data_IF_098474678677
#
_entry.id   IF_098474678677
#
_cell.length_a   1.000
_cell.length_b   1.000
_cell.length_c   1.000
_cell.angle_alpha   90.00
_cell.angle_beta   90.00
_cell.angle_gamma   90.00
#
_symmetry.space_group_name_H-M   'P 1'
#
loop_
_entity.id
_entity.type
_entity.pdbx_description
1 polymer ?
#
# COMPACT_ATOMS: atom_id res chain seq x y z
N UNK A 1 18.01 5.29 -7.38
CA UNK A 1 19.37 3.99 -7.68
C UNK A 1 20.32 4.70 -6.71
N UNK A 2 20.15 4.73 -5.46
CA UNK A 2 21.48 5.20 -4.28
C UNK A 2 22.20 3.50 -4.86
N UNK A 3 23.71 4.11 -5.25
CA UNK A 3 24.71 2.66 -5.37
C UNK A 3 25.07 2.63 -3.98
N UNK A 4 25.66 1.51 -3.41
CA UNK A 4 25.78 1.24 -2.32
C UNK A 4 26.95 1.31 -1.58
N UNK A 5 27.04 2.07 -2.22
CA UNK A 5 28.86 3.05 -1.58
C UNK A 5 28.07 4.58 -1.46
N UNK A 6 27.01 5.13 -1.71
CA UNK A 6 26.97 6.10 -1.43
C UNK A 6 25.66 6.62 0.13
N UNK A 7 25.63 5.33 0.80
CA UNK A 7 25.50 5.82 2.21
C UNK A 7 26.15 6.16 3.13
N UNK A 8 26.26 7.30 3.95
CA UNK A 8 26.46 7.69 5.08
C UNK A 8 25.48 8.06 6.31
N UNK A 9 25.85 7.90 7.31
CA UNK A 9 25.12 7.82 8.15
C UNK A 9 25.51 8.86 9.40
N UNK A 10 24.33 10.15 8.84
CA UNK A 10 24.42 11.70 9.56
C UNK A 10 24.40 11.55 10.73
N UNK A 11 24.50 11.59 12.08
CA UNK A 11 23.93 11.52 13.42
C UNK A 11 23.59 13.15 13.10
N UNK A 12 21.96 12.99 13.12
CA UNK A 12 21.45 14.50 13.38
C UNK A 12 21.24 14.69 14.95
N UNK A 13 21.71 15.45 15.25
CA UNK A 13 21.17 16.27 16.74
C UNK A 13 20.18 16.52 16.39
N UNK A 14 18.91 15.87 17.36
CA UNK A 14 17.94 16.62 17.90
C UNK A 14 17.84 17.95 17.47
N UNK A 15 17.53 18.43 16.50
CA UNK A 15 17.04 19.66 16.34
C UNK A 15 15.89 19.93 15.20
N UNK A 16 14.89 20.19 15.90
CA UNK A 16 13.79 20.49 14.65
C UNK A 16 13.58 20.82 13.64
N UNK A 17 12.61 20.05 12.96
CA UNK A 17 11.95 20.11 11.80
C UNK A 17 12.59 20.14 10.62
N UNK A 18 12.50 19.39 9.76
CA UNK A 18 12.48 19.90 8.24
C UNK A 18 14.18 19.34 7.58
N UNK A 19 14.89 18.36 7.99
CA UNK A 19 16.37 17.42 7.48
C UNK A 19 15.79 16.03 7.23
N UNK A 20 16.37 16.04 6.11
CA UNK A 20 16.56 14.63 5.51
C UNK A 20 17.74 14.10 5.95
N UNK A 21 17.01 12.70 6.88
CA UNK A 21 18.17 12.09 7.27
C UNK A 21 18.89 11.57 5.57
N UNK A 22 19.97 11.70 5.13
CA UNK A 22 20.80 11.27 4.13
C UNK A 22 21.92 10.54 4.71
N UNK A 23 21.81 8.99 4.36
CA UNK A 23 22.13 7.81 4.83
C UNK A 23 24.20 7.64 4.21
N UNK A 24 24.90 7.68 4.43
CA UNK A 24 25.93 7.56 3.12
C UNK A 24 26.94 6.12 3.74
N UNK A 25 27.02 5.52 3.38
CA UNK A 25 27.49 4.28 3.89
C UNK A 25 29.00 4.42 3.73
N UNK A 26 29.59 4.15 5.04
CA UNK A 26 31.34 4.06 5.07
C UNK A 26 31.49 3.01 6.18
N UNK A 27 30.85 2.53 6.91
CA UNK A 27 31.38 1.74 8.38
C UNK A 27 30.01 1.03 8.58
N UNK A 28 29.97 -0.31 9.24
CA UNK A 28 29.38 -1.26 9.79
C UNK A 28 28.21 -0.52 10.83
N UNK A 29 27.03 -0.78 10.39
CA UNK A 29 25.81 -0.32 11.29
C UNK A 29 26.01 -0.67 13.15
N UNK A 30 27.00 -1.44 13.14
CA UNK A 30 26.48 -2.04 13.97
C UNK A 30 26.47 -0.53 15.62
N UNK A 31 25.09 -0.81 16.18
CA UNK A 31 25.10 -0.55 17.40
C UNK A 31 24.53 1.58 17.03
N UNK A 32 24.29 1.84 15.72
CA UNK A 32 23.56 2.91 15.01
C UNK A 32 22.15 3.31 15.45
N UNK A 33 21.89 4.21 16.02
CA UNK A 33 20.47 4.99 16.28
C UNK A 33 20.00 5.67 15.33
N UNK A 34 18.92 5.25 14.48
CA UNK A 34 18.58 6.33 13.47
C UNK A 34 16.93 6.50 13.95
N UNK A 35 16.90 7.98 14.41
CA UNK A 35 16.13 9.12 14.26
C UNK A 35 15.42 9.23 13.10
N UNK A 36 13.98 8.84 12.90
CA UNK A 36 12.80 9.77 12.07
C UNK A 36 12.57 10.78 12.68
N UNK A 37 11.79 11.67 12.12
CA UNK A 37 11.33 13.13 12.07
C UNK A 37 10.24 13.27 13.08
N UNK A 38 9.65 11.89 12.78
CA UNK A 38 8.67 12.20 13.98
C UNK A 38 8.69 11.42 15.81
N UNK A 39 10.44 11.61 16.00
CA UNK A 39 10.83 11.69 17.41
C UNK A 39 11.14 10.13 17.22
N UNK A 40 10.20 9.00 16.83
CA UNK A 40 11.19 7.43 17.27
C UNK A 40 12.16 7.37 16.50
N UNK A 41 13.12 6.28 17.17
CA UNK A 41 14.65 6.05 17.03
C UNK A 41 14.59 4.60 17.14
N UNK A 42 14.99 3.94 15.93
CA UNK A 42 15.24 2.83 15.52
C UNK A 42 16.83 2.09 15.93
N UNK A 43 16.92 1.72 16.87
CA UNK A 43 18.36 0.93 17.15
C UNK A 43 18.88 -0.27 16.20
N UNK A 44 19.60 -0.22 15.00
CA UNK A 44 20.25 -0.97 14.46
C UNK A 44 21.28 -1.72 14.55
N UNK A 45 20.70 -3.02 15.00
CA UNK A 45 21.74 -3.85 15.99
C UNK A 45 22.27 -4.89 15.18
N UNK A 46 21.69 -5.33 13.76
CA UNK A 46 22.05 -6.25 13.06
C UNK A 46 21.92 -5.40 11.51
N UNK A 47 22.88 -5.95 10.32
CA UNK A 47 23.27 -5.68 9.14
C UNK A 47 22.04 -5.58 8.06
N UNK A 48 21.29 -6.07 8.50
CA UNK A 48 19.86 -6.49 7.46
C UNK A 48 18.33 -5.53 7.86
N UNK A 49 18.42 -4.81 8.95
CA UNK A 49 17.67 -3.49 9.39
C UNK A 49 17.13 -2.49 8.39
N UNK A 50 15.63 -2.14 8.38
CA UNK A 50 14.99 -1.33 7.38
C UNK A 50 15.14 0.21 7.93
N UNK A 51 15.14 1.19 7.13
CA UNK A 51 15.21 2.55 7.38
C UNK A 51 13.51 3.14 6.99
N UNK A 52 12.58 3.89 7.59
CA UNK A 52 11.87 4.48 6.85
C UNK A 52 12.37 5.51 6.53
N UNK A 53 12.62 5.82 5.19
CA UNK A 53 12.56 7.31 4.84
C UNK A 53 11.51 8.36 5.09
N UNK A 54 11.66 8.96 6.25
CA UNK A 54 10.41 9.75 7.11
C UNK A 54 10.12 10.74 5.88
N UNK A 55 10.55 11.51 4.69
CA UNK A 55 10.17 12.42 3.71
C UNK A 55 9.18 11.71 2.61
N UNK A 56 9.93 10.62 2.23
CA UNK A 56 9.26 10.19 1.39
C UNK A 56 8.25 9.06 1.74
N UNK A 57 7.91 8.84 3.13
CA UNK A 57 7.45 7.71 3.50
C UNK A 57 7.87 6.04 2.66
N UNK A 58 8.89 6.39 2.23
CA UNK A 58 9.81 4.75 1.72
C UNK A 58 10.67 4.49 3.28
N UNK A 59 11.19 3.06 2.47
CA UNK A 59 11.49 2.42 3.71
C UNK A 59 13.22 2.31 2.60
N UNK A 60 14.04 1.98 3.23
CA UNK A 60 15.60 1.55 2.71
C UNK A 60 15.67 -0.07 3.15
N UNK A 61 16.11 -0.50 2.05
CA UNK A 61 16.99 -2.24 2.63
C UNK A 61 18.06 -1.98 2.26
N UNK A 62 18.69 -2.73 3.81
CA UNK A 62 19.82 -2.90 4.23
C UNK A 62 20.30 -4.63 4.40
N UNK A 63 20.05 -4.97 2.98
CA UNK A 63 20.60 -6.36 2.98
C UNK A 63 21.59 -6.56 1.92
N UNK A 64 23.06 -6.70 2.94
CA UNK A 64 24.12 -6.55 1.33
C UNK A 64 24.39 -8.46 0.75
N UNK A 65 23.32 -9.25 1.40
CA UNK A 65 23.30 -10.81 0.94
C UNK A 65 22.67 -10.25 -0.60
N UNK A 66 21.51 -10.09 -0.64
CA UNK A 66 20.85 -9.71 -1.85
C UNK A 66 20.62 -8.61 -2.86
N UNK A 67 21.25 -7.89 -2.10
CA UNK A 67 21.76 -6.48 -3.54
C UNK A 67 20.62 -6.15 -4.28
N UNK A 68 19.11 -6.59 -3.94
CA UNK A 68 18.74 -5.41 -4.89
C UNK A 68 17.52 -4.78 -3.75
N UNK A 69 17.99 -3.43 -4.51
CA UNK A 69 17.18 -1.94 -3.96
C UNK A 69 15.61 -2.43 -3.74
N UNK A 70 15.22 -2.80 -2.75
CA UNK A 70 13.83 -2.76 -2.35
C UNK A 70 13.86 -1.37 -1.85
N UNK A 71 13.20 -0.41 -2.53
CA UNK A 71 13.22 0.90 -1.08
C UNK A 71 12.51 0.56 0.20
N UNK A 72 11.71 -0.13 0.56
CA UNK A 72 10.52 -0.76 1.67
C UNK A 72 11.26 -2.08 2.00
N UNK A 73 11.50 -2.42 3.08
CA UNK A 73 11.36 -3.48 4.00
C UNK A 73 10.89 -3.41 5.04
N UNK A 74 9.87 -4.45 5.31
CA UNK A 74 9.48 -5.03 6.64
C UNK A 74 10.04 -6.03 6.66
N UNK A 75 10.44 -6.04 8.31
CA UNK A 75 11.25 -6.83 8.80
C UNK A 75 11.18 -8.70 8.53
N UNK A 76 11.58 -9.15 7.71
CA UNK A 76 11.26 -10.47 7.47
C UNK A 76 11.83 -11.57 8.21
N UNK A 77 12.72 -11.05 9.23
CA UNK A 77 13.14 -12.35 10.29
C UNK A 77 12.17 -12.44 11.04
N UNK A 78 12.09 -10.97 11.31
CA UNK A 78 11.28 -10.90 12.73
C UNK A 78 9.64 -11.67 12.32
N UNK A 79 9.24 -11.52 11.45
CA UNK A 79 7.92 -12.35 10.86
C UNK A 79 8.51 -13.60 10.77
N UNK A 80 9.48 -14.45 10.18
CA UNK A 80 9.59 -15.91 10.52
C UNK A 80 9.96 -16.73 11.68
N UNK A 81 10.15 -15.54 12.86
CA UNK A 81 10.35 -15.97 14.28
C UNK A 81 9.32 -15.63 15.31
N UNK A 82 8.48 -15.37 14.73
CA UNK A 82 6.82 -14.77 15.33
C UNK A 82 6.57 -15.74 15.93
N UNK A 83 6.29 -15.94 17.19
CA UNK A 83 5.43 -17.81 17.61
C UNK A 83 4.36 -16.98 16.93
N UNK A 84 2.82 -17.71 15.87
CA UNK A 84 2.13 -17.72 16.12
C UNK A 84 1.55 -17.51 17.21
N UNK A 85 0.55 -16.32 17.39
CA UNK A 85 0.03 -16.40 18.71
C UNK A 85 -1.23 -17.16 19.26
N UNK A 86 -0.63 -17.91 19.58
CA UNK A 86 -1.50 -19.76 20.01
C UNK A 86 -2.95 -19.16 20.35
N UNK A 87 -3.01 -18.18 21.53
CA UNK A 87 -4.41 -17.35 22.36
C UNK A 87 -5.30 -16.94 21.70
N UNK A 88 -5.57 -17.16 20.25
CA UNK A 88 -6.71 -16.99 20.16
C UNK A 88 -7.96 -17.20 20.17
N UNK A 89 -8.71 -16.27 21.04
CA UNK A 89 -10.15 -16.94 20.92
C UNK A 89 -10.98 -17.68 19.76
N UNK A 90 -10.37 -18.43 18.77
CA UNK A 90 -11.20 -19.64 18.35
C UNK A 90 -12.56 -19.68 18.19
N UNK A 91 -13.35 -18.71 18.07
CA UNK A 91 -15.17 -18.86 18.21
C UNK A 91 -15.52 -20.00 17.41
N UNK A 92 -14.90 -20.09 16.07
CA UNK A 92 -15.33 -21.28 15.89
C UNK A 92 -14.44 -21.55 14.52
N UNK A 93 -14.84 -22.52 13.18
CA UNK A 93 -14.31 -22.60 12.17
C UNK A 93 -13.67 -21.49 11.43
N UNK A 94 -12.16 -21.15 11.33
CA UNK A 94 -12.01 -20.19 10.85
C UNK A 94 -12.61 -18.55 10.43
N UNK A 95 -13.41 -18.59 12.31
CA UNK A 95 -13.78 -17.26 12.77
C UNK A 95 -12.68 -17.05 13.71
N UNK A 96 -11.71 -16.08 13.67
CA UNK A 96 -10.76 -15.27 14.47
C UNK A 96 -11.21 -13.67 15.36
N UNK A 97 -11.37 -13.74 16.64
CA UNK A 97 -11.28 -12.03 17.14
C UNK A 97 -10.17 -11.53 17.41
N UNK A 98 -9.52 -10.25 17.20
CA UNK A 98 -8.63 -10.00 17.43
C UNK A 98 -8.87 -8.81 18.93
N UNK A 99 -8.48 -9.01 19.74
CA UNK A 99 -8.28 -8.21 20.64
C UNK A 99 -7.70 -6.49 20.37
N UNK A 100 -8.51 -5.50 20.67
CA UNK A 100 -7.64 -3.97 21.24
C UNK A 100 -6.49 -3.91 21.42
N UNK A 101 -5.45 -3.30 20.51
CA UNK A 101 -4.10 -3.12 20.59
C UNK A 101 -3.68 -4.78 20.58
N UNK A 102 -4.05 -5.73 19.23
CA UNK A 102 -3.31 -6.89 19.17
C UNK A 102 -3.06 -7.15 18.09
N UNK A 103 -2.13 -7.46 17.40
CA UNK A 103 -1.78 -8.12 16.05
C UNK A 103 -1.66 -9.20 16.02
N UNK A 104 -2.56 -9.76 15.23
CA UNK A 104 -2.30 -11.23 14.84
C UNK A 104 -1.55 -11.53 13.64
N UNK A 105 -0.83 -12.47 14.13
CA UNK A 105 0.18 -13.13 12.96
C UNK A 105 -0.22 -14.56 12.82
N UNK A 106 -0.58 -14.98 11.15
CA UNK A 106 -0.83 -15.32 11.06
C UNK A 106 -0.50 -16.51 9.67
N UNK A 107 0.06 -17.72 9.93
CA UNK A 107 0.45 -18.25 8.31
C UNK A 107 -0.39 -19.74 7.94
N UNK A 108 -0.03 -19.65 6.67
CA UNK A 108 -0.74 -20.87 5.92
C UNK A 108 -0.01 -21.53 4.49
N UNK A 109 0.52 -22.42 5.14
CA UNK A 109 0.83 -23.05 3.87
C UNK A 109 0.06 -23.70 2.65
N UNK A 110 -1.20 -23.71 3.00
CA UNK A 110 -1.94 -23.50 1.68
C UNK A 110 -3.30 -23.50 2.00
N UNK A 111 -3.99 -22.64 1.76
CA UNK A 111 -5.27 -22.29 2.81
C UNK A 111 -6.42 -22.26 1.41
N UNK A 112 -7.50 -23.21 1.56
CA UNK A 112 -8.52 -23.15 0.55
C UNK A 112 -9.95 -23.50 1.54
N UNK A 113 -9.89 -22.07 2.07
CA UNK A 113 -11.38 -22.07 2.89
C UNK A 113 -11.27 -20.33 3.13
N UNK A 114 -12.66 -20.09 3.48
CA UNK A 114 -13.21 -18.79 3.77
C UNK A 114 -12.57 -18.86 5.54
N UNK A 115 -12.11 -16.93 5.46
CA UNK A 115 -11.87 -16.73 6.71
C UNK A 115 -12.51 -15.26 6.84
N UNK A 116 -12.63 -15.18 8.33
CA UNK A 116 -13.57 -14.00 9.11
C UNK A 116 -12.62 -13.58 10.57
N UNK A 117 -12.27 -12.29 9.93
CA UNK A 117 -11.52 -11.73 11.08
C UNK A 117 -12.98 -10.64 12.10
N UNK A 118 -12.47 -10.59 13.50
CA UNK A 118 -13.61 -9.63 13.83
C UNK A 118 -12.59 -8.92 14.68
N UNK A 119 -12.07 -7.38 14.53
CA UNK A 119 -11.43 -6.70 14.43
C UNK A 119 -11.77 -5.92 16.25
N UNK A 120 -11.45 -6.10 17.38
CA UNK A 120 -12.11 -5.62 18.24
C UNK A 120 -11.95 -3.88 18.66
N UNK A 121 -11.01 -3.46 18.03
CA UNK A 121 -10.64 -2.25 18.69
C UNK A 121 -9.59 -1.30 17.58
N UNK A 122 -9.46 0.11 17.99
CA UNK A 122 -8.77 0.72 16.64
C UNK A 122 -7.27 0.23 16.41
N UNK A 123 -6.64 -0.64 17.48
CA UNK A 123 -5.39 -0.95 17.09
C UNK A 123 -5.40 -2.07 16.73
N UNK A 124 -6.62 -3.39 16.43
CA UNK A 124 -6.56 -4.52 16.23
C UNK A 124 -6.35 -4.65 14.73
N UNK A 125 -5.18 -5.90 14.67
CA UNK A 125 -4.73 -6.17 13.22
C UNK A 125 -4.29 -7.39 12.69
N UNK A 126 -4.14 -7.62 11.50
CA UNK A 126 -4.09 -9.45 11.17
C UNK A 126 -3.10 -9.19 9.90
N UNK A 127 -2.04 -10.09 10.39
CA UNK A 127 -1.00 -10.13 9.27
C UNK A 127 -1.04 -11.26 8.82
N UNK A 128 -1.22 -11.98 7.14
CA UNK A 128 -1.11 -13.21 7.04
C UNK A 128 -0.26 -12.89 6.31
N UNK A 129 1.17 -14.12 6.13
CA UNK A 129 2.52 -13.83 5.82
C UNK A 129 3.14 -15.02 5.01
N UNK A 130 3.91 -15.25 4.38
CA UNK A 130 4.51 -16.23 3.93
C UNK A 130 3.71 -17.37 3.55
N UNK A 131 2.39 -17.19 2.99
CA UNK A 131 1.18 -17.99 3.02
C UNK A 131 0.82 -18.43 1.29
N UNK A 132 -0.17 -19.24 1.45
CA UNK A 132 -0.30 -19.15 -0.13
C UNK A 132 -2.15 -19.83 -0.15
N UNK A 133 -2.77 -18.82 -0.34
CA UNK A 133 -3.94 -18.66 -0.25
C UNK A 133 -5.01 -19.19 -1.52
N UNK A 134 -5.76 -19.70 -1.79
CA UNK A 134 -6.33 -20.46 -2.57
C UNK A 134 -7.98 -20.75 -2.69
N UNK A 135 -8.83 -19.94 -3.55
CA UNK A 135 -10.51 -19.85 -4.00
C UNK A 135 -10.86 -19.75 -2.58
N UNK A 136 -10.15 -18.89 -1.77
CA UNK A 136 -10.69 -18.39 -0.65
C UNK A 136 -11.31 -17.11 -0.49
N UNK A 137 -12.14 -16.39 0.53
CA UNK A 137 -13.28 -15.01 1.23
C UNK A 137 -12.44 -14.72 2.19
N UNK A 138 -11.98 -14.09 2.47
CA UNK A 138 -11.44 -13.24 3.25
C UNK A 138 -12.36 -12.11 3.94
N UNK A 139 -12.77 -11.82 4.74
CA UNK A 139 -14.15 -10.82 5.56
C UNK A 139 -13.01 -10.11 6.50
N UNK A 140 -12.97 -8.93 6.59
CA UNK A 140 -12.61 -8.16 8.10
C UNK A 140 -13.92 -7.59 8.41
N UNK A 141 -14.19 -7.72 9.78
CA UNK A 141 -15.42 -6.90 10.60
C UNK A 141 -14.66 -5.83 11.16
N UNK A 142 -15.00 -4.81 11.45
CA UNK A 142 -15.08 -3.90 12.67
C UNK A 142 -16.38 -3.84 13.38
N UNK A 143 -16.02 -4.54 14.94
CA UNK A 143 -17.00 -4.29 15.91
C UNK A 143 -17.15 -2.90 16.59
N UNK A 144 -16.34 -2.80 17.00
CA UNK A 144 -16.31 -0.99 17.71
C UNK A 144 -16.34 -0.10 16.44
N UNK A 145 -17.56 0.70 16.30
CA UNK A 145 -17.17 2.19 15.29
C UNK A 145 -16.72 2.53 16.48
N UNK A 146 -15.99 3.63 16.66
CA UNK A 146 -15.74 5.15 17.15
C UNK A 146 -16.03 5.88 16.35
N UNK A 147 -16.43 7.33 17.15
CA UNK A 147 -16.31 8.30 17.05
C UNK A 147 -15.44 9.13 16.69
N UNK A 148 -14.15 8.51 17.34
CA UNK A 148 -12.89 9.26 17.78
C UNK A 148 -12.54 9.53 16.55
N UNK A 149 -11.84 10.90 16.07
CA UNK A 149 -10.83 11.00 14.97
C UNK A 149 -9.42 10.58 15.57
N UNK A 150 -9.11 9.67 14.53
CA UNK A 150 -7.74 8.88 14.91
C UNK A 150 -6.94 9.74 14.41
N UNK A 151 -5.76 10.63 14.94
CA UNK A 151 -4.88 11.49 14.24
C UNK A 151 -3.60 10.64 13.80
N UNK A 152 -3.06 9.49 14.43
CA UNK A 152 -1.55 8.94 14.01
C UNK A 152 -1.79 7.84 13.16
N UNK A 153 -1.10 7.91 12.58
CA UNK A 153 -0.81 6.70 11.40
C UNK A 153 -0.33 5.54 12.38
N UNK A 154 -1.17 4.48 12.50
CA UNK A 154 -0.93 3.58 13.36
C UNK A 154 -0.20 2.41 12.55
N UNK A 155 1.62 1.99 12.89
CA UNK A 155 2.37 1.01 12.35
C UNK A 155 2.08 0.05 13.57
N UNK A 156 2.26 -1.25 13.27
CA UNK A 156 2.59 -2.26 14.35
C UNK A 156 4.02 -1.97 14.46
N UNK A 157 4.41 -3.49 15.25
CA UNK A 157 5.66 -2.96 15.58
C UNK A 157 7.22 -3.58 14.55
N UNK A 158 6.45 -3.78 13.28
CA UNK A 158 6.65 -4.15 11.97
C UNK A 158 6.64 -2.82 10.84
N UNK A 159 6.26 -1.69 11.37
CA UNK A 159 6.12 -0.89 10.52
C UNK A 159 4.73 -1.00 9.52
N UNK A 160 3.91 -2.27 9.85
CA UNK A 160 2.89 -2.38 8.76
C UNK A 160 2.02 -1.53 9.35
N UNK A 161 1.17 -0.86 8.03
CA UNK A 161 0.14 0.08 7.94
C UNK A 161 -1.34 -0.81 8.05
N UNK A 162 -1.33 -1.55 7.42
CA UNK A 162 -2.95 -2.10 7.28
C UNK A 162 -3.38 -2.64 8.53
N UNK A 163 -5.00 -2.67 8.29
CA UNK A 163 -5.60 -3.38 9.23
C UNK A 163 -5.91 -4.70 9.01
N UNK A 164 -5.43 -5.61 8.18
CA UNK A 164 -5.50 -6.49 7.16
C UNK A 164 -4.49 -6.19 6.12
N UNK A 165 -3.04 -6.77 6.92
CA UNK A 165 -1.42 -7.15 5.75
C UNK A 165 -1.58 -8.31 5.49
N UNK A 166 -1.28 -8.34 3.86
CA UNK A 166 -1.21 -9.65 3.68
C UNK A 166 0.61 -9.51 2.97
N UNK A 167 1.43 -10.15 3.40
CA UNK A 167 2.65 -10.25 2.99
C UNK A 167 3.58 -11.41 2.44
N UNK A 168 4.30 -11.33 1.51
CA UNK A 168 4.85 -12.58 0.89
C UNK A 168 4.38 -13.89 0.47
N UNK A 169 2.98 -13.56 0.19
CA UNK A 169 2.09 -14.38 -0.09
C UNK A 169 1.92 -14.82 -1.15
N UNK A 170 1.45 -15.95 -1.88
CA UNK A 170 1.17 -16.32 -3.10
C UNK A 170 -0.78 -16.40 -2.75
N UNK A 171 -1.40 -15.23 -4.39
CA UNK A 171 -2.56 -15.50 -4.34
C UNK A 171 -3.21 -16.04 -5.69
N UNK A 172 -4.26 -17.15 -5.24
CA UNK A 172 -5.00 -17.67 -6.36
C UNK A 172 -6.57 -17.62 -5.89
N UNK A 173 -7.16 -16.55 -6.68
CA UNK A 173 -8.50 -16.61 -7.11
C UNK A 173 -9.09 -16.21 -5.87
N UNK A 174 -8.92 -15.16 -4.92
CA UNK A 174 -8.68 -14.62 -3.41
C UNK A 174 -9.91 -13.60 -3.93
N UNK A 175 -11.26 -13.47 -2.85
CA UNK A 175 -11.74 -12.36 -2.68
C UNK A 175 -11.86 -11.82 -1.39
N UNK A 176 -11.88 -10.38 -1.14
CA UNK A 176 -11.62 -9.76 0.04
C UNK A 176 -12.88 -8.86 0.07
N UNK A 177 -12.89 -8.77 1.32
CA UNK A 177 -14.41 -8.18 1.95
C UNK A 177 -13.33 -6.95 3.22
N UNK A 178 -14.22 -5.97 3.03
CA UNK A 178 -13.60 -5.44 4.63
C UNK A 178 -15.05 -3.98 4.41
N UNK A 179 -15.40 -3.45 5.61
CA UNK A 179 -16.56 -2.87 6.05
C UNK A 179 -16.01 -2.00 7.01
N UNK A 180 -15.89 -0.51 7.51
CA UNK A 180 -15.25 -0.01 8.63
C UNK A 180 -13.54 -0.61 8.85
N UNK A 181 -12.99 0.96 8.36
CA UNK A 181 -11.29 0.64 8.85
C UNK A 181 -10.63 1.97 9.81
N UNK A 182 -10.32 1.89 10.49
CA UNK A 182 -9.54 2.80 11.52
C UNK A 182 -7.36 2.75 11.18
N UNK A 183 -7.65 1.93 10.79
CA UNK A 183 -5.97 1.88 10.05
C UNK A 183 -5.77 2.71 9.02
N UNK A 184 -4.22 3.10 8.81
CA UNK A 184 -3.63 3.64 7.26
C UNK A 184 -4.31 2.85 6.57
N UNK A 185 -4.22 2.06 6.33
CA UNK A 185 -5.08 0.86 5.06
C UNK A 185 -6.18 0.00 5.80
N UNK A 186 -6.76 0.20 5.20
CA UNK A 186 -7.98 -1.00 5.42
C UNK A 186 -7.27 -2.08 5.03
N UNK A 187 -6.51 -2.37 3.62
CA UNK A 187 -5.92 -3.42 3.31
C UNK A 187 -4.61 -2.90 3.19
N UNK A 188 -3.52 -3.59 3.45
CA UNK A 188 -2.36 -4.09 2.54
C UNK A 188 -1.98 -4.70 2.44
N UNK A 189 -1.16 -4.77 0.72
CA UNK A 189 -0.83 -6.04 0.17
C UNK A 189 0.91 -5.73 -0.32
N UNK A 190 1.82 -6.59 0.36
CA UNK A 190 3.02 -6.41 0.47
C UNK A 190 4.20 -7.48 -0.75
N UNK A 191 5.02 -7.34 -1.45
CA UNK A 191 5.71 -8.19 -1.84
C UNK A 191 4.46 -9.74 -1.86
N UNK A 192 3.95 -9.43 -2.69
CA UNK A 192 3.06 -10.55 -2.89
C UNK A 192 2.50 -10.99 -4.42
N UNK A 193 1.96 -12.19 -4.14
CA UNK A 193 1.72 -12.11 -6.45
C UNK A 193 0.27 -12.75 -6.79
N UNK A 194 -0.27 -12.85 -7.82
CA UNK A 194 -1.25 -13.83 -7.88
C UNK A 194 -2.51 -13.16 -8.63
N UNK A 195 -3.70 -13.67 -8.27
CA UNK A 195 -5.24 -13.43 -8.60
C UNK A 195 -5.82 -12.73 -7.56
N UNK A 196 -6.64 -11.85 -7.24
CA UNK A 196 -7.77 -11.30 -6.82
C UNK A 196 -8.67 -11.09 -7.34
N UNK A 197 -10.07 -12.05 -7.17
CA UNK A 197 -11.21 -12.23 -7.73
C UNK A 197 -12.06 -10.98 -7.84
N UNK A 198 -12.05 -10.91 -5.98
CA UNK A 198 -13.09 -9.44 -5.99
C UNK A 198 -12.35 -8.70 -4.79
N UNK A 199 -12.09 -7.58 -4.97
CA UNK A 199 -12.17 -6.74 -3.48
C UNK A 199 -13.47 -5.71 -3.64
N UNK A 200 -13.90 -5.85 -2.53
CA UNK A 200 -15.06 -4.96 -2.05
C UNK A 200 -15.14 -4.35 -0.49
N UNK A 201 -14.25 -3.26 -0.39
CA UNK A 201 -13.93 -2.59 0.92
C UNK A 201 -14.36 -1.29 1.18
N UNK A 202 -15.00 -0.34 1.89
CA UNK A 202 -15.41 0.57 2.31
C UNK A 202 -15.47 0.98 3.39
N UNK A 203 -15.93 2.64 3.51
CA UNK A 203 -15.85 3.22 5.07
C UNK A 203 -14.66 3.16 5.98
N UNK A 204 -13.18 3.49 5.30
CA UNK A 204 -12.08 4.35 5.71
C UNK A 204 -11.91 5.13 5.85
N UNK A 205 -11.36 5.15 6.88
CA UNK A 205 -10.55 7.16 8.07
C UNK A 205 -9.37 7.28 6.78
N UNK A 206 -8.88 6.40 6.47
CA UNK A 206 -7.89 6.98 5.50
C UNK A 206 -7.65 6.25 4.13
N UNK A 207 -6.84 5.38 3.87
CA UNK A 207 -6.86 4.72 2.11
C UNK A 207 -7.99 3.12 2.46
N UNK A 208 -8.72 2.74 1.40
CA UNK A 208 -8.95 1.83 1.49
C UNK A 208 -7.97 0.02 1.15
N UNK A 209 -7.30 0.66 0.21
CA UNK A 209 -6.04 -0.19 -0.06
C UNK A 209 -4.71 0.23 -0.89
N UNK A 210 -3.56 -0.57 -0.38
CA UNK A 210 -2.47 -0.27 -0.54
C UNK A 210 -1.62 -1.05 -1.03
N UNK A 211 -1.38 -1.29 -2.64
CA UNK A 211 -0.15 -2.07 -3.53
C UNK A 211 1.11 -2.36 -2.97
N UNK A 212 1.70 -2.67 -2.55
CA UNK A 212 3.60 -2.31 -2.10
C UNK A 212 4.23 -3.52 -2.80
N UNK A 213 5.16 -3.50 -3.69
CA UNK A 213 6.00 -4.18 -4.60
C UNK A 213 5.22 -5.59 -4.99
N UNK A 214 4.43 -5.59 -4.97
CA UNK A 214 3.53 -7.01 -5.48
C UNK A 214 3.33 -7.19 -7.19
N UNK A 215 2.83 -8.12 -7.53
CA UNK A 215 2.35 -8.63 -8.87
C UNK A 215 1.07 -8.62 -8.79
N UNK A 216 0.06 -8.15 -8.95
CA UNK A 216 -1.67 -8.63 -8.36
C UNK A 216 -2.39 -8.00 -9.43
N UNK A 217 -3.30 -9.49 -10.10
CA UNK A 217 -4.23 -9.20 -11.30
C UNK A 217 -5.33 -8.89 -10.65
N UNK A 218 -6.30 -8.07 -10.67
CA UNK A 218 -7.55 -7.94 -10.30
C UNK A 218 -9.17 -8.19 -11.07
N UNK A 219 -9.87 -8.90 -10.92
CA UNK A 219 -10.97 -9.03 -11.71
C UNK A 219 -11.62 -8.05 -11.47
N UNK A 220 -12.19 -7.42 -10.34
CA UNK A 220 -12.95 -6.74 -9.48
C UNK A 220 -12.81 -5.81 -8.29
N UNK A 221 -12.63 -4.96 -8.46
CA UNK A 221 -12.67 -3.89 -7.81
C UNK A 221 -13.82 -3.09 -7.19
N UNK A 222 -14.20 -3.19 -5.81
CA UNK A 222 -15.25 -2.24 -5.35
C UNK A 222 -15.36 -1.17 -4.60
N UNK A 223 -14.74 -0.11 -4.47
CA UNK A 223 -14.28 0.62 -3.38
C UNK A 223 -14.96 1.76 -3.39
N UNK A 224 -15.61 2.63 -2.20
CA UNK A 224 -16.36 3.51 -1.75
C UNK A 224 -16.09 4.61 -0.45
N UNK A 225 -16.53 5.29 -0.23
CA UNK A 225 -15.95 6.19 0.99
C UNK A 225 -15.03 5.99 1.54
N UNK A 226 -14.00 6.51 0.90
CA UNK A 226 -12.16 6.76 1.91
C UNK A 226 -12.50 8.54 2.01
N UNK A 227 -11.23 8.40 3.78
CA UNK A 227 -11.40 9.74 3.97
C UNK A 227 -9.78 9.84 3.34
N UNK A 228 -9.64 9.49 2.17
CA UNK A 228 -8.28 9.46 1.65
C UNK A 228 -7.90 8.92 0.19
N UNK A 229 -7.01 7.94 0.00
CA UNK A 229 -6.81 7.06 -1.34
C UNK A 229 -7.67 5.77 -1.47
N UNK A 230 -8.52 5.68 -2.62
CA UNK A 230 -9.23 4.38 -2.29
C UNK A 230 -8.96 3.05 -2.75
N UNK A 231 -7.73 3.36 -3.32
CA UNK A 231 -6.24 2.62 -4.10
C UNK A 231 -5.19 2.96 -4.05
N UNK A 232 -4.26 2.97 -3.75
CA UNK A 232 -2.74 3.79 -4.00
C UNK A 232 -1.83 1.98 -4.34
N UNK A 233 -0.98 2.16 -5.10
CA UNK A 233 -0.02 1.79 -5.72
C UNK A 233 1.43 2.03 -5.77
N UNK A 234 2.53 1.31 -5.36
CA UNK A 234 3.99 1.52 -5.00
C UNK A 234 4.98 0.49 -5.56
N UNK A 235 5.35 0.58 -6.53
CA UNK A 235 6.24 -0.10 -6.80
C UNK A 235 5.40 -1.71 -7.60
N UNK A 236 5.93 -2.38 -8.58
CA UNK A 236 5.23 -3.43 -9.01
C UNK A 236 4.26 -3.44 -9.95
N UNK A 237 3.64 -5.18 -10.70
CA UNK A 237 2.96 -4.96 -11.87
C UNK A 237 1.66 -5.39 -11.89
N UNK A 238 0.71 -4.34 -12.14
CA UNK A 238 -0.33 -4.49 -11.56
C UNK A 238 -1.69 -4.78 -12.82
N UNK A 239 -2.67 -5.40 -12.83
CA UNK A 239 -3.37 -5.22 -13.74
C UNK A 239 -5.20 -5.26 -13.35
N UNK A 240 -5.92 -4.50 -13.41
CA UNK A 240 -7.17 -4.34 -13.28
C UNK A 240 -8.01 -4.86 -14.21
N UNK A 241 -9.10 -5.70 -14.24
CA UNK A 241 -10.26 -5.67 -15.10
C UNK A 241 -11.49 -4.70 -14.73
N UNK A 242 -11.97 -4.49 -13.94
CA UNK A 242 -13.08 -3.30 -13.58
C UNK A 242 -12.63 -2.96 -12.19
N UNK A 243 -13.16 -1.83 -12.51
CA UNK A 243 -12.78 -0.86 -11.32
C UNK A 243 -13.82 0.12 -10.73
N UNK A 244 -14.32 -0.05 -10.15
CA UNK A 244 -15.56 1.48 -9.81
C UNK A 244 -15.82 1.74 -8.59
N UNK A 245 -15.19 3.34 -8.32
CA UNK A 245 -14.32 3.66 -6.91
C UNK A 245 -15.44 4.87 -6.90
N UNK A 246 -15.90 5.25 -5.73
CA UNK A 246 -16.89 6.14 -5.35
C UNK A 246 -16.60 7.12 -3.69
N UNK A 247 -16.51 8.28 -3.83
CA UNK A 247 -16.84 8.94 -2.39
C UNK A 247 -15.18 8.69 -1.82
N UNK A 248 -14.29 8.54 -2.83
CA UNK A 248 -12.36 8.89 -2.38
C UNK A 248 -12.13 10.59 -1.98
N UNK A 249 -11.77 10.58 -1.06
CA UNK A 249 -11.92 12.15 -0.89
C UNK A 249 -10.47 12.42 -1.12
N UNK A 250 -9.34 11.86 -0.96
CA UNK A 250 -8.26 12.16 -2.17
C UNK A 250 -8.17 11.62 -3.55
N UNK A 251 -7.88 10.52 -3.41
CA UNK A 251 -8.00 10.11 -4.92
C UNK A 251 -8.39 8.88 -4.74
N UNK A 252 -9.31 8.00 -6.13
CA UNK A 252 -9.98 6.82 -6.26
C UNK A 252 -8.75 5.91 -6.91
N UNK A 253 -7.48 6.32 -7.02
CA UNK A 253 -6.62 5.67 -7.86
C UNK A 253 -5.63 6.30 -8.01
N UNK A 254 -4.73 5.61 -7.44
CA UNK A 254 -2.93 6.54 -7.10
C UNK A 254 -2.24 5.62 -7.80
N UNK A 255 -1.33 6.12 -8.35
CA UNK A 255 -0.16 5.15 -8.88
C UNK A 255 1.46 5.92 -8.83
N UNK A 256 1.90 5.72 -8.26
CA UNK A 256 3.78 5.44 -7.48
C UNK A 256 4.70 5.14 -7.71
N UNK A 257 6.12 5.31 -7.43
CA UNK A 257 7.22 4.66 -7.31
C UNK A 257 7.33 3.79 -8.49
N UNK A 258 7.08 4.07 -9.71
CA UNK A 258 7.64 3.11 -10.52
C UNK A 258 6.47 1.72 -11.39
N UNK A 259 5.31 2.15 -10.32
CA UNK A 259 4.78 1.12 -11.00
C UNK A 259 4.13 1.09 -12.06
N UNK A 260 3.62 0.05 -12.70
CA UNK A 260 3.39 -0.64 -14.12
C UNK A 260 1.35 -0.79 -13.99
N UNK A 261 0.51 -0.24 -14.37
CA UNK A 261 -0.68 -0.41 -14.35
C UNK A 261 -1.47 -0.70 -15.28
N UNK A 262 -2.23 -1.31 -15.65
CA UNK A 262 -3.42 -1.79 -16.96
C UNK A 262 -4.59 -1.56 -16.43
N UNK A 263 -5.58 -0.79 -16.72
CA UNK A 263 -6.89 -1.30 -16.38
C UNK A 263 -7.67 -0.70 -17.34
N UNK A 264 -8.55 -2.22 -17.90
CA UNK A 264 -9.52 -1.98 -18.71
C UNK A 264 -10.73 -1.28 -18.77
N UNK A 265 -11.34 -1.39 -17.47
CA UNK A 265 -12.47 -0.64 -17.09
C UNK A 265 -12.38 0.42 -16.08
N UNK A 266 -12.53 1.61 -16.01
CA UNK A 266 -12.37 2.41 -15.11
C UNK A 266 -13.88 3.11 -14.83
N UNK A 267 -14.47 3.19 -13.80
CA UNK A 267 -15.61 3.97 -13.28
C UNK A 267 -15.37 4.65 -11.82
N UNK A 268 -15.43 6.37 -12.13
CA UNK A 268 -15.20 6.97 -11.09
C UNK A 268 -16.99 7.69 -10.76
N UNK A 269 -16.89 7.92 -9.52
CA UNK A 269 -18.27 8.94 -8.76
C UNK A 269 -17.98 9.13 -7.58
N UNK A 270 -18.21 10.49 -8.06
CA UNK A 270 -18.31 11.54 -6.24
C UNK A 270 -16.47 11.54 -5.79
N UNK A 271 -15.71 11.40 -6.64
CA UNK A 271 -14.25 11.65 -6.01
C UNK A 271 -13.58 12.87 -6.21
N UNK A 272 -12.77 13.03 -5.50
CA UNK A 272 -12.17 14.41 -5.22
C UNK A 272 -11.05 14.34 -6.52
N UNK A 273 -10.43 13.42 -6.99
CA UNK A 273 -9.74 13.26 -8.06
C UNK A 273 -9.96 12.04 -8.23
N UNK A 274 -10.11 10.93 -9.39
CA UNK A 274 -10.12 9.93 -9.88
C UNK A 274 -8.79 9.46 -10.44
N UNK A 275 -7.66 9.60 -10.71
CA UNK A 275 -6.59 9.05 -11.12
C UNK A 275 -5.58 10.00 -10.93
N UNK A 276 -4.34 9.62 -9.89
CA UNK A 276 -3.35 10.16 -9.99
C UNK A 276 -2.10 8.99 -10.31
N UNK A 277 -1.02 9.90 -11.50
CA UNK A 277 0.09 9.26 -11.58
C UNK A 277 1.16 9.80 -11.62
N UNK A 278 1.92 9.21 -10.98
CA UNK A 278 3.19 9.86 -10.45
C UNK A 278 4.92 9.03 -10.38
N UNK A 279 5.30 10.01 -9.76
CA UNK A 279 6.98 9.23 -9.78
C UNK A 279 6.92 8.19 -10.57
N UNK A 280 7.41 8.49 -12.17
CA UNK A 280 7.95 7.79 -13.19
C UNK A 280 6.55 6.15 -12.84
N UNK A 281 5.76 6.54 -12.86
CA UNK A 281 4.78 5.13 -13.08
C UNK A 281 4.25 5.30 -14.06
N UNK A 282 3.43 4.42 -14.83
CA UNK A 282 2.32 4.05 -15.79
C UNK A 282 1.43 3.48 -15.71
N UNK A 283 0.46 4.29 -16.66
CA UNK A 283 -0.97 3.56 -16.62
C UNK A 283 -1.28 2.80 -18.31
N UNK A 284 -1.73 2.52 -18.59
CA UNK A 284 -2.50 2.09 -19.39
C UNK A 284 -3.82 1.74 -19.41
N UNK A 285 -4.64 2.97 -19.61
CA UNK A 285 -6.04 2.86 -19.64
C UNK A 285 -6.84 2.42 -20.88
N UNK A 286 -7.99 1.36 -20.64
CA UNK A 286 -8.88 0.84 -21.97
C UNK A 286 -9.70 1.86 -22.26
N UNK A 287 -10.42 2.06 -20.81
CA UNK A 287 -11.89 2.55 -20.99
C UNK A 287 -12.26 3.34 -19.77
N UNK A 288 -12.55 4.29 -19.50
CA UNK A 288 -12.57 5.22 -18.49
C UNK A 288 -13.93 5.93 -18.54
N UNK A 289 -14.42 6.26 -17.50
CA UNK A 289 -15.92 6.41 -17.33
C UNK A 289 -15.66 7.27 -15.99
N UNK A 290 -16.10 8.77 -15.63
CA UNK A 290 -16.51 9.67 -14.80
C UNK A 290 -17.63 10.35 -14.34
N UNK A 291 -17.82 10.95 -13.45
CA UNK A 291 -18.95 11.81 -13.09
C UNK A 291 -18.43 13.45 -13.37
N UNK A 292 -16.99 14.01 -13.41
CA UNK A 292 -16.47 15.25 -13.70
C UNK A 292 -17.02 15.74 -15.26
N UNK A 293 -17.02 16.64 -15.16
CA UNK A 293 -17.65 17.52 -15.95
C UNK A 293 -16.43 18.31 -17.08
N UNK A 294 -16.37 18.66 -17.99
CA UNK A 294 -15.47 19.28 -18.90
C UNK A 294 -14.82 20.68 -18.23
N UNK A 295 -14.26 21.21 -17.09
CA UNK A 295 -14.35 22.03 -16.60
C UNK A 295 -13.37 21.63 -15.06
N UNK A 296 -13.48 20.80 -14.62
CA UNK A 296 -13.47 19.56 -14.02
C UNK A 296 -11.99 19.01 -13.92
N UNK A 297 -10.88 18.93 -13.03
CA UNK A 297 -10.03 17.57 -12.91
C UNK A 297 -10.33 16.32 -12.55
N UNK A 298 -10.10 15.01 -13.64
CA UNK A 298 -10.02 14.04 -13.41
C UNK A 298 -8.73 12.95 -13.14
N UNK A 299 -7.52 13.33 -14.00
CA UNK A 299 -6.41 12.89 -14.23
C UNK A 299 -5.78 14.06 -13.80
N UNK A 300 -4.51 13.63 -12.57
CA UNK A 300 -3.22 14.48 -12.35
C UNK A 300 -1.72 13.30 -12.62
N UNK A 301 -1.08 14.44 -13.86
CA UNK A 301 0.32 13.79 -13.75
C UNK A 301 1.42 14.20 -13.65
N UNK A 302 2.19 13.71 -12.62
CA UNK A 302 3.29 14.86 -11.91
C UNK A 302 3.90 13.84 -11.50
N UNK A 303 5.20 15.12 -11.37
CA UNK A 303 6.39 14.31 -10.46
C UNK A 303 6.14 14.73 -8.74
N UNK A 304 6.03 13.84 -8.06
CA UNK A 304 5.85 13.96 -6.53
C UNK A 304 7.12 14.29 -5.87
N UNK A 305 7.99 13.44 -5.97
CA UNK A 305 9.51 12.66 -5.29
C UNK A 305 10.47 13.02 -6.56
N UNK A 306 11.43 14.15 -5.51
CA UNK A 306 12.82 14.53 -6.41
C UNK A 306 13.76 13.16 -6.70
N UNK A 307 13.63 12.06 -6.52
CA UNK A 307 14.52 11.11 -7.62
C UNK A 307 13.61 10.26 -8.58
N UNK A 308 12.69 10.86 -8.93
CA UNK A 308 11.65 10.02 -10.47
C UNK A 308 11.40 11.23 -11.18
N UNK A 309 11.05 10.62 -12.04
CA UNK A 309 10.72 11.60 -13.11
C UNK A 309 9.27 11.33 -13.22
N UNK A 310 8.59 12.20 -14.07
CA UNK A 310 6.81 12.57 -13.95
C UNK A 310 6.39 11.08 -14.43
N UNK A 311 4.80 11.18 -13.98
CA UNK A 311 4.01 9.89 -14.58
C UNK A 311 3.94 9.97 -16.22
N UNK A 312 3.40 8.96 -16.44
CA UNK A 312 3.16 8.17 -18.00
C UNK A 312 1.30 8.09 -18.32
N UNK A 313 0.73 8.66 -18.63
CA UNK A 313 -0.57 7.94 -19.07
C UNK A 313 -0.35 7.28 -20.65
N UNK A 314 -0.63 6.33 -20.64
CA UNK A 314 -1.27 5.44 -22.04
C UNK A 314 -3.28 5.22 -22.22
N UNK A 315 -3.30 5.96 -23.40
CA UNK A 315 -4.86 5.67 -23.96
C UNK A 315 -5.38 4.93 -25.23
N UNK A 316 -6.26 4.50 -24.80
CA UNK A 316 -6.60 3.42 -26.55
C UNK A 316 -7.58 4.54 -27.00
N UNK A 317 -8.42 5.80 -26.91
CA UNK A 317 -8.87 6.12 -26.86
C UNK A 317 -9.20 7.99 -26.13
N UNK A 318 -9.20 8.99 -26.90
CA UNK A 318 -9.65 9.97 -26.65
C UNK A 318 -10.98 10.51 -26.55
N UNK A 319 -11.72 9.98 -25.30
CA UNK A 319 -13.05 10.13 -24.97
C UNK A 319 -13.25 10.61 -23.27
N UNK A 320 -12.70 11.92 -23.25
CA UNK A 320 -12.91 12.11 -21.93
C UNK A 320 -13.51 13.76 -21.83
N UNK A 321 -14.43 13.60 -20.74
CA UNK A 321 -15.46 14.92 -20.91
C UNK A 321 -15.02 15.68 -19.96
N UNK A 322 -13.64 15.47 -19.11
CA UNK A 322 -12.93 16.17 -17.98
C UNK A 322 -11.63 16.51 -18.29
N UNK A 323 -10.79 16.95 -17.79
CA UNK A 323 -9.63 18.05 -17.65
C UNK A 323 -8.17 16.29 -17.44
N UNK A 324 -7.47 16.66 -18.44
CA UNK A 324 -6.10 15.72 -17.98
C UNK A 324 -5.27 16.77 -17.63
N UNK A 325 -5.06 16.90 -15.83
CA UNK A 325 -3.75 17.95 -16.13
C UNK A 325 -2.33 17.07 -15.55
N UNK A 326 -1.35 17.57 -16.40
CA UNK A 326 0.53 17.10 -16.08
C UNK A 326 0.82 18.45 -16.58
N UNK A 327 2.09 17.89 -15.51
CA UNK A 327 3.68 18.89 -15.17
C UNK A 327 4.34 18.75 -16.40
N UNK A 328 5.16 19.33 -16.55
CA UNK A 328 6.26 18.95 -18.25
C UNK A 328 7.21 17.93 -17.70
N UNK A 329 6.96 17.29 -16.61
CA UNK A 329 8.07 16.21 -16.58
C UNK A 329 7.28 14.76 -16.81
N UNK A 330 5.83 14.69 -16.99
CA UNK A 330 4.63 13.56 -17.49
C UNK A 330 4.24 14.21 -18.95
N UNK A 331 3.96 12.22 -19.05
CA UNK A 331 3.63 12.35 -20.62
C UNK A 331 2.37 11.89 -20.90
N UNK A 332 1.51 11.93 -21.94
CA UNK A 332 0.28 11.24 -21.98
C UNK A 332 0.58 11.19 -23.73
N UNK A 333 -0.19 9.54 -23.73
CA UNK A 333 0.32 8.83 -25.18
C UNK A 333 -1.11 8.47 -25.61
N UNK A 334 -1.58 8.50 -26.78
CA UNK A 334 -2.24 8.43 -27.52
C UNK A 334 -2.02 6.91 -28.11
N UNK A 335 -2.42 6.10 -27.69
CA UNK A 335 -2.00 4.75 -29.11
C UNK A 335 -3.94 4.96 -29.98
N UNK A 336 -3.22 5.45 -31.23
CA UNK A 336 -4.59 5.57 -32.52
C UNK A 336 -4.24 4.45 -32.30
N UNK A 337 -5.12 3.10 -32.58
CA UNK A 337 -5.22 1.77 -32.76
C UNK A 337 -5.02 2.20 -34.59
N UNK A 338 -4.18 1.43 -35.00
CA UNK A 338 -3.91 1.39 -36.70
C UNK A 338 -5.22 0.24 -37.38
#
# INVERSE_FOLDING_TARGET
ILNNNDFKLIKSKKTNFDKQASVKTDETFKNTQICLVQGDCIKIENENKVIRDTIAGDYIFLDEKNKKNYPRIIFKENLDNKKIITNLNYISKNLYEVSENETLYIKFDNLNQDLQFNLNGIYSKVVIFNSKLENSKIKVNYLKKTKEKIYDSNYDENLLTGCLTIIDTNLNNISIESDHSHCEDALNIVRSKGLINKLNLKNSQFDLVDFDFSDIKINKAVLSNSKNDCLDFSYGNYFIEEITASDCKDKALSVGEKSILKVNNFKGFQNNLDIAIKDSSEIHLNNFSSDKTSDENCISIYKKKQEFDGGTLSLNKKVFECIINKDLYSKVILNAKK
#
